data_IF_408743706746
#
_entry.id   IF_408743706746
#
_cell.length_a   1.000
_cell.length_b   1.000
_cell.length_c   1.000
_cell.angle_alpha   90.00
_cell.angle_beta   90.00
_cell.angle_gamma   90.00
#
_symmetry.space_group_name_H-M   'P 1'
#
loop_
_entity.id
_entity.type
_entity.pdbx_description
1 polymer ?
#
# COMPACT_ATOMS: atom_id res chain seq x y z
N UNK A 1 -5.61 11.53 7.07
CA UNK A 1 -4.45 10.61 7.71
C UNK A 1 -2.91 11.28 7.35
N UNK A 2 -2.36 11.77 8.94
CA UNK A 2 -1.29 12.64 8.31
C UNK A 2 0.10 11.87 7.90
N UNK A 3 0.53 12.98 6.51
CA UNK A 3 1.67 12.32 5.43
C UNK A 3 2.41 11.35 6.65
N UNK A 4 2.77 11.67 7.39
CA UNK A 4 3.73 10.92 8.17
C UNK A 4 3.14 9.41 8.65
N UNK A 5 2.24 9.90 9.52
CA UNK A 5 1.36 8.00 9.77
C UNK A 5 1.38 7.27 8.01
N UNK A 6 0.96 7.78 7.03
CA UNK A 6 1.01 7.27 5.82
C UNK A 6 1.98 6.60 5.59
N UNK A 7 3.25 7.58 5.76
CA UNK A 7 5.07 7.16 5.00
C UNK A 7 5.41 5.67 6.39
N UNK A 8 5.03 5.85 7.77
CA UNK A 8 5.17 4.51 8.80
C UNK A 8 4.70 3.40 8.09
N UNK A 9 3.11 3.45 7.61
CA UNK A 9 2.72 2.33 7.35
C UNK A 9 3.08 2.02 5.80
N UNK A 10 3.80 2.50 4.63
CA UNK A 10 4.72 2.47 3.64
C UNK A 10 5.73 1.42 4.23
N UNK A 11 6.83 2.18 4.78
CA UNK A 11 7.58 1.51 5.30
C UNK A 11 7.63 0.32 6.06
N UNK A 12 6.45 0.09 7.00
CA UNK A 12 6.22 -1.35 7.36
C UNK A 12 5.80 -2.28 6.49
N UNK A 13 4.82 -2.29 6.00
CA UNK A 13 4.32 -2.74 4.63
C UNK A 13 5.70 -3.65 3.65
N UNK A 14 6.52 -2.18 3.70
CA UNK A 14 7.88 -2.38 2.84
C UNK A 14 9.03 -3.89 3.50
N UNK A 15 9.57 -3.38 4.73
CA UNK A 15 9.57 -4.56 5.72
C UNK A 15 9.18 -5.65 5.95
N UNK A 16 7.63 -6.03 6.28
CA UNK A 16 6.64 -7.16 5.95
C UNK A 16 7.17 -7.98 4.90
N UNK A 17 7.17 -6.90 3.92
CA UNK A 17 6.97 -7.62 2.34
C UNK A 17 8.06 -8.03 1.82
N UNK A 18 9.28 -8.21 2.52
CA UNK A 18 10.90 -8.52 1.46
C UNK A 18 10.75 -10.08 0.50
N UNK A 19 9.97 -10.93 1.75
CA UNK A 19 9.60 -11.83 0.81
C UNK A 19 8.18 -11.94 -0.05
N UNK A 20 7.28 -10.93 0.02
CA UNK A 20 6.62 -11.00 -0.91
C UNK A 20 5.53 -11.01 -0.17
N UNK A 21 4.07 -10.81 -0.94
CA UNK A 21 2.82 -10.78 -0.26
C UNK A 21 1.49 -12.09 -1.16
N UNK A 22 1.27 -12.75 -0.23
CA UNK A 22 0.60 -13.74 -0.93
C UNK A 22 -0.90 -13.35 -0.77
N UNK A 23 -1.23 -13.09 -2.32
CA UNK A 23 -2.49 -12.33 -2.35
C UNK A 23 -3.79 -13.08 -1.08
N UNK A 24 -3.63 -14.46 -2.13
CA UNK A 24 -4.81 -15.23 -0.62
C UNK A 24 -4.86 -15.40 0.76
N UNK A 25 -4.13 -15.06 1.41
CA UNK A 25 -3.83 -15.06 3.34
C UNK A 25 -4.59 -13.91 3.28
N UNK A 26 -5.59 -14.03 4.50
CA UNK A 26 -6.39 -13.06 4.88
C UNK A 26 -6.32 -12.68 6.36
N UNK A 27 -4.70 -12.38 7.00
CA UNK A 27 -4.84 -12.57 8.30
C UNK A 27 -3.14 -11.50 8.56
N UNK A 28 -2.99 -10.74 7.64
CA UNK A 28 -1.85 -9.84 7.61
C UNK A 28 -2.44 -8.67 8.60
N UNK A 29 -1.38 -8.21 9.21
CA UNK A 29 -1.42 -7.20 10.24
C UNK A 29 -0.68 -6.06 10.12
N UNK A 30 -1.18 -4.18 9.98
CA UNK A 30 -0.17 -3.22 10.05
C UNK A 30 -0.48 -3.07 11.14
N UNK A 31 0.83 -2.64 12.21
CA UNK A 31 0.74 -2.10 13.54
C UNK A 31 0.09 -1.02 13.80
N UNK A 32 -0.03 -0.09 12.80
CA UNK A 32 0.39 1.27 12.38
C UNK A 32 -1.43 0.97 12.65
N UNK A 33 -1.93 0.27 12.05
CA UNK A 33 -3.22 0.37 12.41
C UNK A 33 -4.11 -1.20 13.15
N UNK A 34 -4.24 -0.52 13.82
CA UNK A 34 -4.64 -1.78 15.46
C UNK A 34 -5.98 -2.53 14.78
N UNK A 35 -6.33 -3.16 15.54
CA UNK A 35 -7.49 -4.28 15.49
C UNK A 35 -8.37 -4.21 13.97
N UNK A 36 -7.23 -4.46 13.31
CA UNK A 36 -7.91 -4.58 11.72
C UNK A 36 -6.39 -5.86 11.00
N UNK A 37 -7.66 -6.68 10.66
CA UNK A 37 -6.57 -8.07 9.47
C UNK A 37 -6.70 -7.40 8.13
N UNK A 38 -5.93 -7.84 7.45
CA UNK A 38 -6.30 -7.46 5.85
C UNK A 38 -5.53 -8.92 4.91
N UNK A 39 -6.38 -8.75 3.85
CA UNK A 39 -6.07 -9.41 2.78
C UNK A 39 -4.67 -9.19 2.16
N UNK A 40 -4.07 -10.53 1.28
CA UNK A 40 -2.74 -9.80 0.52
C UNK A 40 -3.17 -9.01 -0.71
N UNK A 41 -4.82 -9.04 -1.25
CA UNK A 41 -4.92 -7.82 -2.02
C UNK A 41 -5.25 -6.19 -1.13
N UNK A 42 -5.46 -6.99 -0.04
CA UNK A 42 -5.33 -5.43 0.57
C UNK A 42 -4.33 -4.77 1.01
N UNK A 43 -2.97 -5.54 1.77
CA UNK A 43 -2.03 -5.18 1.59
C UNK A 43 -1.22 -4.44 0.24
N UNK A 44 -1.25 -5.52 -1.20
CA UNK A 44 -0.74 -4.76 -1.89
C UNK A 44 -1.18 -3.43 -2.70
N UNK A 45 -2.74 -3.19 -2.28
CA UNK A 45 -3.32 -2.07 -2.72
C UNK A 45 -2.78 -1.11 -1.57
N UNK A 46 -2.93 -1.04 -0.25
CA UNK A 46 -2.35 -0.32 0.83
C UNK A 46 -1.01 0.02 0.13
N UNK A 47 -0.01 -1.02 0.11
CA UNK A 47 1.44 -0.90 -0.35
C UNK A 47 1.86 0.35 -1.43
N UNK A 48 0.97 -0.18 -2.64
CA UNK A 48 1.19 0.85 -3.90
C UNK A 48 0.41 2.31 -3.26
N UNK A 49 -0.93 2.34 -2.48
CA UNK A 49 -1.50 3.80 -2.20
C UNK A 49 -0.69 4.68 -1.39
N UNK A 50 -0.04 3.72 -0.15
CA UNK A 50 0.80 4.38 0.89
C UNK A 50 2.14 5.50 0.12
N UNK A 51 2.51 3.95 -0.79
CA UNK A 51 4.06 4.95 -1.29
C UNK A 51 3.66 5.92 -2.29
N UNK A 52 2.57 5.80 -2.92
CA UNK A 52 2.16 6.89 -3.61
C UNK A 52 2.07 8.56 -3.43
N UNK A 53 1.73 7.98 -2.26
CA UNK A 53 1.11 9.32 -1.74
C UNK A 53 2.50 9.66 -0.38
N UNK A 54 3.08 8.91 0.36
CA UNK A 54 4.12 9.22 0.94
C UNK A 54 5.37 9.59 0.63
N UNK A 55 5.79 8.68 -0.20
CA UNK A 55 7.09 8.66 -1.35
C UNK A 55 7.05 8.32 -2.47
N UNK A 56 6.48 9.41 -3.41
CA UNK A 56 6.35 9.61 -4.57
C UNK A 56 7.51 9.12 -6.14
N UNK A 57 8.51 9.52 -5.41
CA UNK A 57 9.63 9.55 -5.90
C UNK A 57 10.33 7.97 -6.02
N UNK A 58 9.94 7.21 -5.04
CA UNK A 58 10.52 5.92 -5.25
C UNK A 58 9.89 4.87 -5.36
N UNK A 59 8.39 5.35 -5.63
CA UNK A 59 7.58 4.66 -5.89
C UNK A 59 7.58 3.71 -7.66
N UNK A 60 8.31 3.84 -8.28
CA UNK A 60 8.72 3.26 -10.04
C UNK A 60 9.46 2.36 -9.14
N UNK A 61 10.27 2.53 -8.37
CA UNK A 61 11.00 1.62 -7.79
C UNK A 61 10.77 -0.01 -6.86
N UNK A 62 9.63 0.14 -7.07
CA UNK A 62 8.46 -1.20 -6.43
C UNK A 62 8.30 -2.09 -7.66
N UNK A 63 8.39 -1.20 -8.76
CA UNK A 63 8.04 -2.41 -10.04
C UNK A 63 6.89 -2.97 -10.83
N UNK A 64 5.91 -2.42 -9.41
CA UNK A 64 4.30 -3.16 -9.27
C UNK A 64 3.55 -2.33 -10.57
N UNK A 65 3.02 -3.15 -11.12
CA UNK A 65 2.10 -2.98 -12.45
C UNK A 65 0.90 -2.37 -12.29
N UNK A 66 0.96 -1.48 -11.27
CA UNK A 66 -0.48 -0.68 -10.92
C UNK A 66 -0.50 1.00 -11.10
N UNK A 67 0.35 1.42 -12.26
CA UNK A 67 0.32 2.76 -12.32
C UNK A 67 -1.11 3.14 -13.17
N UNK A 68 -0.89 2.35 -14.13
CA UNK A 68 -2.65 2.68 -15.14
C UNK A 68 -3.34 3.05 -14.47
N UNK A 69 -3.57 1.71 -13.63
CA UNK A 69 -4.60 1.13 -12.75
C UNK A 69 -5.18 2.25 -11.79
N UNK A 70 -4.22 2.45 -11.39
CA UNK A 70 -3.97 3.99 -10.57
C UNK A 70 -4.32 5.12 -10.78
N UNK A 71 -4.13 6.06 -11.80
CA UNK A 71 -3.96 6.76 -12.81
C UNK A 71 -5.79 6.92 -12.88
N UNK A 72 -6.17 5.74 -13.44
CA UNK A 72 -7.47 5.51 -13.67
C UNK A 72 -8.96 5.49 -12.46
N UNK A 73 -8.40 4.97 -11.27
CA UNK A 73 -9.28 5.09 -10.45
C UNK A 73 -9.26 6.14 -9.72
N UNK A 74 -8.26 7.25 -9.68
CA UNK A 74 -8.51 8.87 -9.19
C UNK A 74 -9.01 9.30 -10.31
N UNK A 75 -9.27 9.16 -11.95
CA UNK A 75 -10.70 9.59 -12.87
C UNK A 75 -11.70 9.58 -12.08
N UNK A 76 -12.09 8.41 -11.41
CA UNK A 76 -13.27 7.56 -10.98
C UNK A 76 -14.12 8.11 -9.82
N UNK A 77 -12.81 8.94 -9.13
CA UNK A 77 -12.94 9.01 -7.49
C UNK A 77 -13.43 10.50 -8.03
N UNK A 78 -15.03 11.15 -7.94
CA UNK A 78 -15.12 12.62 -7.78
C UNK A 78 -14.85 12.97 -6.24
N UNK A 79 -14.52 13.81 -6.04
CA UNK A 79 -14.21 14.25 -3.91
C UNK A 79 -15.25 14.93 -3.55
#
# INVERSE_FOLDING_TARGET
>A
MPIDEVRKIAYEIAFQGTQGYNPEKKDYKISAIKGKTFSGYHILAYYYVSWSLAVPVSLPELKLPYEEEYKLAKTMHKP
#
